data_IF_957003027283
#
_entry.id   IF_957003027283
#
_cell.length_a   1.000
_cell.length_b   1.000
_cell.length_c   1.000
_cell.angle_alpha   90.00
_cell.angle_beta   90.00
_cell.angle_gamma   90.00
#
_symmetry.space_group_name_H-M   'P 1'
#
loop_
_entity.id
_entity.type
_entity.pdbx_description
1 polymer ?
#
# COMPACT_ATOMS: atom_id res chain seq x y z
N UNK A 1 -8.72 18.24 -7.34
CA UNK A 1 -8.02 17.18 -7.54
C UNK A 1 -8.56 16.31 -8.23
N UNK A 2 -8.40 15.49 -9.24
CA UNK A 2 -9.12 14.44 -9.77
C UNK A 2 -8.49 12.34 -9.56
N UNK A 3 -9.10 12.15 -9.02
CA UNK A 3 -8.66 10.39 -8.88
C UNK A 3 -9.09 9.65 -9.55
N UNK A 4 -8.34 9.45 -11.02
CA UNK A 4 -9.19 7.97 -11.01
C UNK A 4 -8.17 6.09 -10.77
N UNK A 5 -8.81 4.98 -10.81
CA UNK A 5 -8.45 4.13 -10.62
C UNK A 5 -8.61 3.38 -12.45
N UNK A 6 -7.50 2.51 -12.75
CA UNK A 6 -7.77 1.62 -13.57
C UNK A 6 -7.30 -0.11 -13.23
N UNK A 7 -8.07 -0.95 -13.46
CA UNK A 7 -8.42 -2.37 -13.50
C UNK A 7 -6.97 -2.88 -14.35
N UNK A 8 -5.83 -3.46 -13.02
CA UNK A 8 -5.34 -4.59 -13.81
C UNK A 8 -5.22 -5.52 -15.26
N UNK A 9 -4.71 -5.59 -16.00
CA UNK A 9 -4.19 -6.79 -16.86
C UNK A 9 -5.06 -7.79 -16.27
N UNK A 10 -5.61 -8.88 -16.95
CA UNK A 10 -5.78 -10.12 -16.19
C UNK A 10 -4.45 -11.26 -15.75
N UNK A 11 -3.42 -11.03 -16.17
CA UNK A 11 -2.21 -11.29 -15.63
C UNK A 11 -1.59 -10.72 -14.38
N UNK A 12 -1.90 -9.84 -13.93
CA UNK A 12 -1.73 -9.03 -12.94
C UNK A 12 -2.68 -8.83 -11.73
N UNK A 13 -3.54 -9.13 -11.85
CA UNK A 13 -4.61 -8.99 -10.82
C UNK A 13 -4.29 -9.74 -9.53
N UNK A 14 -3.45 -10.89 -9.63
CA UNK A 14 -3.38 -11.65 -8.36
C UNK A 14 -2.18 -10.85 -7.83
N UNK A 15 -1.33 -9.79 -7.93
CA UNK A 15 -0.28 -8.80 -8.00
C UNK A 15 -0.60 -7.44 -7.41
N UNK A 16 -1.17 -6.71 -8.86
CA UNK A 16 -1.38 -5.27 -8.48
C UNK A 16 -3.18 -5.38 -8.05
N UNK A 17 -3.48 -4.59 -7.08
CA UNK A 17 -4.59 -4.30 -6.61
C UNK A 17 -5.58 -3.23 -8.27
N UNK A 18 -4.59 -2.25 -8.13
CA UNK A 18 -4.93 -0.99 -9.15
C UNK A 18 -4.06 0.18 -9.59
N UNK A 19 -3.67 0.52 -10.79
CA UNK A 19 -3.40 1.64 -11.49
C UNK A 19 -3.95 2.66 -10.59
N UNK A 20 -3.37 3.51 -10.71
CA UNK A 20 -4.60 5.12 -10.36
C UNK A 20 -3.51 6.30 -10.96
N UNK A 21 -4.23 7.19 -10.35
CA UNK A 21 -3.87 8.64 -11.60
C UNK A 21 -4.72 9.70 -10.40
N UNK A 22 -3.34 10.78 -10.16
CA UNK A 22 -4.12 12.12 -9.29
C UNK A 22 -3.50 13.39 -10.32
N UNK A 23 -4.18 14.33 -10.47
CA UNK A 23 -4.19 15.33 -11.31
C UNK A 23 -5.07 16.43 -10.35
N UNK A 24 -3.81 17.69 -10.49
CA UNK A 24 -4.65 19.19 -10.22
C UNK A 24 -4.27 19.88 -11.26
N UNK A 25 -5.39 20.41 -11.78
CA UNK A 25 -4.88 21.40 -12.66
C UNK A 25 -4.74 23.01 -12.64
N UNK A 26 -4.28 23.21 -10.85
CA UNK A 26 -4.11 24.64 -9.82
C UNK A 26 -3.41 23.45 -9.05
N UNK A 27 -2.48 24.86 -8.32
CA UNK A 27 -1.92 24.47 -6.86
C UNK A 27 -3.45 24.77 -6.17
N UNK A 28 -2.94 23.98 -5.18
CA UNK A 28 -4.63 24.03 -4.02
C UNK A 28 -4.33 25.57 -3.28
N UNK A 29 -5.30 25.78 -2.89
CA UNK A 29 -5.74 27.59 -2.19
C UNK A 29 -5.06 27.19 -0.90
N UNK A 30 -5.05 25.75 -0.13
CA UNK A 30 -4.60 26.13 1.16
C UNK A 30 -3.83 24.62 0.68
N UNK A 31 -2.68 24.16 1.55
CA UNK A 31 -1.95 23.05 1.33
C UNK A 31 -3.18 21.60 1.26
N UNK A 32 -2.21 20.95 0.50
CA UNK A 32 -3.28 19.42 0.26
C UNK A 32 -2.52 18.64 0.95
N UNK A 33 -3.19 18.00 2.01
CA UNK A 33 -2.94 16.63 3.44
C UNK A 33 -3.06 15.28 3.09
N UNK A 34 -2.69 14.85 2.54
CA UNK A 34 -2.98 12.95 2.55
C UNK A 34 -2.18 12.56 3.91
N UNK A 35 -3.08 11.71 4.80
CA UNK A 35 -2.63 11.25 6.39
C UNK A 35 -2.17 9.69 5.44
N UNK A 36 -1.30 8.92 5.38
CA UNK A 36 -0.94 7.47 4.77
C UNK A 36 -0.99 6.80 6.31
N UNK A 37 -1.97 5.67 5.98
CA UNK A 37 -1.45 5.05 7.64
C UNK A 37 -1.10 3.57 6.99
N UNK A 38 -0.69 2.73 8.44
CA UNK A 38 -0.32 1.59 7.99
C UNK A 38 -0.86 0.49 7.01
N UNK A 39 -0.15 0.12 5.83
CA UNK A 39 -0.84 -0.68 5.34
C UNK A 39 0.25 -1.98 5.00
N UNK A 40 -0.51 -3.10 4.44
CA UNK A 40 -0.05 -4.39 4.16
C UNK A 40 0.70 -4.16 2.78
N UNK A 41 0.22 -3.53 1.69
CA UNK A 41 0.33 -3.15 0.28
C UNK A 41 1.62 -2.16 0.59
N UNK A 42 1.87 -2.43 -1.05
CA UNK A 42 3.05 -1.33 -1.24
C UNK A 42 2.66 -0.64 -2.39
N UNK A 43 3.01 0.84 -2.77
CA UNK A 43 2.76 1.76 -3.63
C UNK A 43 4.39 1.63 -4.36
N UNK A 44 4.40 1.95 -5.38
CA UNK A 44 5.52 3.17 -6.91
C UNK A 44 4.37 3.99 -7.47
N UNK A 45 4.71 5.05 -6.83
CA UNK A 45 4.58 5.94 -7.44
C UNK A 45 5.41 7.03 -8.29
N UNK A 46 4.95 7.50 -9.72
CA UNK A 46 5.85 8.50 -10.56
C UNK A 46 5.40 9.75 -9.91
N UNK A 47 5.89 10.86 -10.04
CA UNK A 47 5.65 12.24 -10.14
C UNK A 47 6.03 13.12 -11.66
N UNK A 48 4.91 13.12 -12.32
CA UNK A 48 5.22 13.73 -14.09
C UNK A 48 5.06 15.32 -13.73
N UNK A 49 4.69 15.76 -12.65
CA UNK A 49 3.75 17.21 -12.75
C UNK A 49 3.76 17.28 -10.56
N UNK A 50 4.97 18.46 -10.85
CA UNK A 50 5.07 19.00 -9.26
C UNK A 50 5.08 18.10 -8.47
N UNK A 51 5.57 18.63 -6.73
CA UNK A 51 6.51 17.76 -6.09
C UNK A 51 5.75 17.25 -4.44
N UNK A 52 5.62 16.19 -4.63
CA UNK A 52 4.57 15.65 -3.11
C UNK A 52 6.00 15.82 -1.70
N UNK A 53 5.45 16.54 -0.90
CA UNK A 53 6.36 16.39 0.77
C UNK A 53 6.43 15.45 1.53
N UNK A 54 6.81 14.43 2.03
CA UNK A 54 6.40 13.05 3.08
C UNK A 54 7.11 14.06 4.29
N UNK A 55 5.92 13.62 5.05
CA UNK A 55 6.44 14.52 6.65
C UNK A 55 6.30 13.51 7.74
N UNK A 56 7.52 13.03 8.19
CA UNK A 56 7.53 12.06 9.38
C UNK A 56 6.91 12.38 10.49
N UNK A 57 6.48 11.63 11.86
CA UNK A 57 5.88 11.65 12.96
C UNK A 57 7.02 12.67 13.72
N UNK A 58 8.08 12.60 13.46
CA UNK A 58 9.41 13.80 14.12
C UNK A 58 9.88 14.87 13.50
N UNK A 59 8.88 14.92 12.69
CA UNK A 59 9.18 16.91 11.85
C UNK A 59 9.97 17.03 10.96
N UNK A 60 10.42 15.76 10.51
CA UNK A 60 11.01 15.60 9.37
C UNK A 60 10.92 15.75 7.75
N UNK A 61 10.85 16.50 7.13
CA UNK A 61 10.16 16.62 5.45
C UNK A 61 11.38 15.66 5.02
N UNK A 62 10.99 15.25 3.55
CA UNK A 62 11.21 14.79 2.63
C UNK A 62 10.37 14.88 1.38
N UNK A 63 11.72 15.91 0.48
CA UNK A 63 10.79 16.07 -0.73
C UNK A 63 11.00 14.90 -1.83
N UNK A 64 9.75 14.16 -2.51
CA UNK A 64 9.79 13.41 -2.73
C UNK A 64 9.65 13.74 -4.56
N UNK A 65 10.59 13.33 -5.39
CA UNK A 65 10.56 13.64 -6.86
C UNK A 65 10.45 12.04 -7.66
N UNK A 66 10.15 11.86 -8.83
CA UNK A 66 10.62 11.33 -9.86
C UNK A 66 9.43 9.71 -9.52
N UNK A 67 9.74 8.96 -9.11
CA UNK A 67 10.05 7.34 -8.89
C UNK A 67 9.68 7.30 -7.74
N UNK A 68 9.03 6.84 -6.79
CA UNK A 68 9.33 6.25 -5.54
C UNK A 68 8.21 5.39 -5.07
N UNK A 69 8.67 4.39 -4.28
CA UNK A 69 8.53 3.20 -3.73
C UNK A 69 7.98 3.82 -2.02
N UNK A 70 7.28 3.71 -2.17
CA UNK A 70 6.14 3.38 -0.43
C UNK A 70 5.98 1.85 -0.42
N UNK A 71 7.00 1.06 0.62
CA UNK A 71 6.75 -0.31 0.62
C UNK A 71 5.19 -0.60 1.73
N UNK A 72 5.25 -1.30 1.98
CA UNK A 72 4.57 -2.00 3.94
C UNK A 72 5.08 -1.55 4.74
N UNK A 73 4.32 -0.65 5.54
CA UNK A 73 4.40 0.22 6.71
C UNK A 73 3.82 -0.51 7.75
N UNK A 74 3.96 -0.14 9.19
CA UNK A 74 3.68 -0.17 10.20
C UNK A 74 2.96 0.97 10.90
N UNK A 75 3.60 2.37 10.33
CA UNK A 75 3.66 3.68 10.74
C UNK A 75 2.80 5.04 9.97
N UNK A 76 2.00 5.53 10.28
CA UNK A 76 1.46 6.29 9.46
C UNK A 76 2.83 7.72 8.82
N UNK A 77 2.47 8.02 7.69
CA UNK A 77 3.08 9.57 7.24
C UNK A 77 2.26 10.35 6.52
N UNK A 78 2.35 11.75 6.36
CA UNK A 78 2.00 12.81 6.00
C UNK A 78 2.60 12.94 4.73
N UNK A 79 1.84 12.84 3.58
CA UNK A 79 1.91 13.08 2.67
C UNK A 79 1.26 15.20 2.40
N UNK A 80 2.24 16.15 1.29
CA UNK A 80 1.62 17.00 1.73
C UNK A 80 2.26 18.13 0.24
N UNK A 81 1.84 18.65 -0.49
CA UNK A 81 2.26 19.92 -1.33
C UNK A 81 0.87 20.78 -1.49
N UNK A 82 1.90 21.85 -1.74
CA UNK A 82 1.41 23.29 -2.21
C UNK A 82 1.17 23.57 -3.85
N UNK A 83 1.36 22.78 -4.48
CA UNK A 83 1.28 22.72 -5.91
C UNK A 83 0.68 21.70 -6.92
N UNK A 84 0.00 21.97 -7.88
CA UNK A 84 -0.45 21.52 -8.91
C UNK A 84 0.10 20.66 -9.44
N UNK A 85 -0.09 19.06 -9.40
CA UNK A 85 0.23 17.51 -9.02
C UNK A 85 -0.06 16.54 -10.45
N UNK A 86 0.47 15.91 -10.79
CA UNK A 86 0.62 15.25 -11.61
C UNK A 86 1.30 13.68 -11.39
N UNK A 87 0.34 12.94 -10.61
CA UNK A 87 0.94 11.05 -10.56
C UNK A 87 -0.03 10.22 -11.19
N UNK A 88 0.96 9.21 -11.21
CA UNK A 88 0.59 7.91 -11.76
C UNK A 88 1.11 6.83 -10.81
N UNK A 89 0.50 6.08 -10.33
CA UNK A 89 1.11 4.94 -9.18
C UNK A 89 0.23 3.35 -9.60
N UNK A 90 1.11 2.62 -9.09
CA UNK A 90 0.57 1.38 -8.76
C UNK A 90 0.22 0.55 -7.08
N UNK A 91 -0.34 -0.10 -7.20
CA UNK A 91 -1.07 -0.79 -5.67
C UNK A 91 -0.92 -1.82 -5.84
N UNK A 92 -0.33 -2.45 -5.02
CA UNK A 92 0.24 -3.76 -4.85
C UNK A 92 -0.66 -4.78 -3.79
N UNK A 93 -0.78 -6.07 -4.38
CA UNK A 93 -1.36 -6.54 -3.41
C UNK A 93 -0.08 -6.80 -2.37
N UNK A 94 -0.71 -7.02 -0.76
CA UNK A 94 0.70 -7.68 0.07
C UNK A 94 1.24 -8.55 0.40
N UNK A 95 3.12 -8.15 -0.23
CA UNK A 95 3.67 -9.01 -0.13
C UNK A 95 3.99 -9.37 -1.83
N UNK A 96 3.15 -8.73 -2.64
CA UNK A 96 3.38 -9.03 -4.12
C UNK A 96 4.88 -8.04 -4.70
N UNK A 97 4.84 -6.64 -4.46
CA UNK A 97 5.85 -5.87 -5.14
C UNK A 97 7.28 -6.70 -4.97
N UNK A 98 7.81 -7.22 -3.14
CA UNK A 98 9.14 -7.76 -3.26
C UNK A 98 9.27 -8.83 -4.51
N UNK A 99 8.05 -9.43 -4.89
CA UNK A 99 8.02 -10.99 -5.44
C UNK A 99 8.15 -10.24 -6.99
N UNK A 100 7.40 -9.21 -7.48
CA UNK A 100 7.73 -8.98 -8.51
C UNK A 100 9.26 -8.16 -8.77
N UNK A 101 9.60 -7.35 -8.11
CA UNK A 101 11.07 -6.82 -7.98
C UNK A 101 12.21 -7.47 -7.46
N UNK A 102 12.32 -8.79 -7.29
CA UNK A 102 13.35 -9.56 -6.59
C UNK A 102 13.37 -9.30 -5.49
N UNK A 103 13.34 -8.57 -4.80
CA UNK A 103 13.56 -7.95 -3.20
C UNK A 103 13.22 -8.27 -2.07
N UNK A 104 13.63 -8.85 -1.45
CA UNK A 104 13.26 -9.28 0.26
C UNK A 104 12.41 -7.93 0.81
N UNK A 105 11.16 -8.41 0.51
CA UNK A 105 10.17 -7.21 1.29
C UNK A 105 10.48 -6.63 2.94
N UNK A 106 11.59 -7.71 3.94
CA UNK A 106 11.38 -7.21 4.88
C UNK A 106 12.72 -6.05 4.81
N UNK A 107 13.55 -5.93 3.79
CA UNK A 107 14.19 -4.80 3.53
C UNK A 107 13.66 -3.58 3.69
N UNK A 108 12.39 -3.51 2.48
CA UNK A 108 11.59 -2.70 2.04
C UNK A 108 10.55 -1.83 3.42
N UNK A 109 10.46 -2.90 4.21
CA UNK A 109 9.51 -2.39 5.31
C UNK A 109 10.11 -0.95 6.06
N UNK A 110 8.72 -0.39 6.34
CA UNK A 110 8.35 1.21 7.14
C UNK A 110 10.01 2.55 5.96
N UNK A 111 9.77 1.80 4.55
CA UNK A 111 10.92 2.74 3.83
C UNK A 111 10.35 3.73 2.72
N UNK A 112 10.90 4.95 2.58
CA UNK A 112 10.17 4.97 1.23
C UNK A 112 11.44 5.35 0.41
N UNK A 113 11.73 5.06 -0.69
CA UNK A 113 12.60 4.49 -1.64
C UNK A 113 12.67 4.76 -3.00
N UNK A 114 13.94 5.51 -3.72
CA UNK A 114 13.91 6.22 -4.97
C UNK A 114 13.52 4.62 -5.87
N UNK A 115 12.69 4.57 -6.88
CA UNK A 115 13.01 3.15 -7.36
C UNK A 115 14.19 3.11 -8.44
N UNK A 116 15.09 4.21 -8.43
CA UNK A 116 16.27 3.74 -9.10
C UNK A 116 17.26 3.25 -8.04
N UNK A 117 17.41 3.16 -6.54
CA UNK A 117 17.97 3.00 -5.30
C UNK A 117 17.47 1.34 -5.42
N UNK A 118 16.73 0.80 -6.10
CA UNK A 118 16.32 -0.54 -5.49
C UNK A 118 16.65 -1.10 -7.01
N UNK A 119 16.45 -0.70 -8.55
CA UNK A 119 16.72 -1.29 -9.26
C UNK A 119 17.63 -0.53 -10.63
N UNK A 120 17.98 0.47 -10.25
CA UNK A 120 19.77 1.04 -10.84
C UNK A 120 18.89 1.64 -11.95
N UNK A 121 19.43 1.58 -13.02
CA UNK A 121 19.34 2.10 -14.49
C UNK A 121 18.14 1.71 -15.07
N UNK A 122 17.61 0.52 -14.70
CA UNK A 122 16.49 -0.18 -14.87
C UNK A 122 14.92 1.01 -14.20
N UNK A 123 15.01 0.96 -13.63
CA UNK A 123 14.02 2.10 -12.64
C UNK A 123 14.51 3.52 -13.08
N UNK A 124 15.63 4.51 -13.29
CA UNK A 124 15.53 5.37 -14.36
C UNK A 124 15.25 5.32 -15.53
N UNK A 125 15.20 4.34 -16.61
CA UNK A 125 14.81 4.35 -18.12
C UNK A 125 13.07 3.81 -17.34
N UNK A 126 12.67 3.22 -16.30
CA UNK A 126 10.89 3.37 -16.40
C UNK A 126 10.87 4.66 -15.81
N UNK A 127 11.01 5.32 -15.16
CA UNK A 127 10.62 7.09 -14.67
C UNK A 127 10.90 7.75 -15.56
N UNK A 128 11.63 7.68 -16.65
CA UNK A 128 11.74 8.64 -17.90
C UNK A 128 10.62 7.99 -18.85
N UNK A 129 10.88 7.39 -18.79
CA UNK A 129 9.14 6.49 -19.88
C UNK A 129 8.02 6.95 -19.58
N UNK A 130 7.67 7.32 -18.04
CA UNK A 130 6.75 7.27 -17.59
C UNK A 130 6.85 8.77 -17.00
N UNK A 131 6.98 9.41 -17.25
CA UNK A 131 7.29 11.12 -16.94
C UNK A 131 7.50 11.55 -18.16
N UNK A 132 7.87 10.91 -19.34
CA UNK A 132 7.86 11.65 -20.52
C UNK A 132 6.32 11.07 -21.56
N UNK A 133 5.99 10.28 -21.10
CA UNK A 133 4.41 9.78 -21.80
C UNK A 133 3.51 10.61 -21.48
N UNK A 134 2.69 10.91 -23.11
CA UNK A 134 1.84 12.16 -23.43
C UNK A 134 0.52 12.18 -22.96
N UNK A 135 0.18 10.59 -21.95
CA UNK A 135 -1.02 10.53 -21.58
C UNK A 135 -0.95 9.22 -20.72
N UNK A 136 -2.22 9.54 -20.04
CA UNK A 136 -2.32 8.44 -18.24
C UNK A 136 -3.09 7.47 -18.87
N UNK A 137 -3.35 7.01 -19.99
CA UNK A 137 -3.56 5.94 -20.73
C UNK A 137 -2.05 5.31 -20.99
N UNK A 138 -1.03 5.79 -22.06
CA UNK A 138 0.46 5.47 -22.22
C UNK A 138 0.84 5.03 -21.02
N UNK A 139 1.19 5.96 -19.73
CA UNK A 139 1.91 5.93 -18.40
C UNK A 139 1.04 4.08 -18.07
N UNK A 140 -0.36 4.16 -18.39
CA UNK A 140 -0.64 2.99 -17.81
C UNK A 140 -0.26 1.98 -18.77
N UNK A 141 0.04 1.48 -19.59
CA UNK A 141 -0.32 0.76 -20.84
C UNK A 141 1.43 0.63 -20.12
N UNK A 142 2.44 1.33 -19.98
CA UNK A 142 3.84 0.48 -19.61
C UNK A 142 4.33 0.55 -18.90
N UNK A 143 3.45 0.66 -17.70
CA UNK A 143 3.43 0.43 -16.69
C UNK A 143 2.83 -1.76 -16.63
N UNK A 144 2.03 -1.67 -17.09
CA UNK A 144 1.17 -3.22 -17.85
C UNK A 144 2.13 -4.06 -18.29
N UNK A 145 3.01 -3.16 -19.39
CA UNK A 145 4.02 -4.22 -19.96
C UNK A 145 5.26 -4.34 -19.10
N UNK A 146 6.12 -3.35 -18.05
CA UNK A 146 7.14 -3.74 -17.45
C UNK A 146 6.42 -4.81 -16.52
N UNK A 147 5.67 -4.70 -15.91
CA UNK A 147 4.97 -5.84 -14.64
C UNK A 147 4.87 -6.91 -15.18
N UNK A 148 4.30 -7.16 -16.55
CA UNK A 148 3.98 -8.36 -17.12
C UNK A 148 5.56 -9.21 -17.92
N UNK A 149 6.31 -8.34 -18.19
CA UNK A 149 7.61 -8.62 -18.39
C UNK A 149 8.13 -9.29 -17.41
N UNK A 150 8.37 -8.45 -16.04
CA UNK A 150 8.30 -9.20 -14.55
C UNK A 150 8.15 -10.35 -14.41
N UNK A 151 6.51 -10.29 -14.35
CA UNK A 151 5.97 -11.63 -13.98
C UNK A 151 6.38 -13.11 -14.81
N UNK A 152 6.57 -12.93 -15.80
CA UNK A 152 7.19 -13.76 -16.76
C UNK A 152 8.71 -14.25 -16.25
N UNK A 153 9.48 -14.00 -15.64
CA UNK A 153 10.53 -14.04 -14.65
C UNK A 153 10.48 -14.63 -13.34
N UNK A 154 9.32 -15.20 -12.38
CA UNK A 154 9.09 -15.52 -11.42
C UNK A 154 9.39 -16.93 -11.33
N UNK A 155 9.33 -17.01 -10.10
CA UNK A 155 10.03 -18.40 -9.85
C UNK A 155 8.82 -19.17 -8.92
N UNK A 156 8.73 -19.97 -9.09
CA UNK A 156 7.63 -20.70 -8.31
C UNK A 156 7.42 -20.94 -6.96
N UNK A 157 8.57 -20.33 -6.25
CA UNK A 157 9.04 -21.04 -4.69
C UNK A 157 8.28 -20.14 -4.06
N UNK A 158 7.71 -18.92 -4.53
CA UNK A 158 6.93 -17.94 -3.21
C UNK A 158 5.51 -18.15 -3.31
N UNK A 159 4.86 -18.64 -4.50
CA UNK A 159 3.27 -19.32 -4.15
C UNK A 159 2.76 -19.53 -3.53
N UNK A 160 3.57 -20.58 -2.25
CA UNK A 160 2.88 -20.91 -1.52
C UNK A 160 2.53 -19.52 0.20
N UNK A 161 3.49 -19.08 0.50
CA UNK A 161 3.29 -17.93 1.20
C UNK A 161 2.23 -17.08 0.51
N UNK A 162 2.43 -16.87 -1.54
CA UNK A 162 1.41 -15.69 -0.97
C UNK A 162 -0.02 -15.83 -1.26
N UNK A 163 -0.25 -17.08 -0.81
CA UNK A 163 -1.25 -17.89 -0.45
C UNK A 163 -2.00 -17.75 0.66
N UNK A 164 -0.96 -17.61 1.76
CA UNK A 164 -1.74 -17.25 3.08
C UNK A 164 -1.61 -16.04 3.40
N UNK A 165 -0.74 -15.38 2.08
CA UNK A 165 -0.98 -13.43 2.62
C UNK A 165 -2.43 -13.53 2.01
N UNK A 166 -2.61 -14.06 0.89
CA UNK A 166 -4.28 -13.91 0.30
C UNK A 166 -5.58 -14.43 1.55
N UNK A 167 -5.44 -15.32 1.63
CA UNK A 167 -6.08 -16.26 2.34
C UNK A 167 -6.05 -14.97 4.02
N UNK A 168 -5.19 -14.41 4.43
CA UNK A 168 -5.47 -13.20 5.72
C UNK A 168 -6.09 -12.11 4.60
N UNK A 169 -5.83 -11.64 3.66
CA UNK A 169 -6.49 -10.19 3.24
C UNK A 169 -7.65 -10.59 2.92
N UNK A 170 -8.22 -12.27 2.65
CA UNK A 170 -9.50 -12.11 2.10
C UNK A 170 -10.19 -12.64 3.59
N UNK A 171 -9.75 -13.53 4.39
CA UNK A 171 -10.17 -13.55 6.16
C UNK A 171 -10.71 -11.63 6.77
N UNK A 172 -10.11 -10.66 5.80
CA UNK A 172 -9.98 -9.80 6.28
C UNK A 172 -8.98 -9.68 7.91
N UNK A 173 -8.50 -9.99 7.99
CA UNK A 173 -6.74 -10.62 8.85
C UNK A 173 -7.88 -10.90 10.43
N UNK A 174 -8.94 -12.00 9.93
CA UNK A 174 -10.18 -12.60 10.79
C UNK A 174 -9.52 -14.11 11.19
N UNK A 175 -8.41 -14.87 10.15
CA UNK A 175 -8.05 -15.68 9.80
C UNK A 175 -7.09 -16.30 11.06
N UNK A 176 -7.09 -17.65 11.20
CA UNK A 176 -6.44 -18.23 12.56
C UNK A 176 -4.85 -18.61 11.95
N UNK A 177 -3.61 -17.80 12.65
CA UNK A 177 -2.46 -18.24 12.12
C UNK A 177 -2.49 -19.62 12.31
N UNK A 178 -2.77 -20.83 12.83
CA UNK A 178 -2.71 -22.05 13.33
C UNK A 178 -3.53 -22.67 12.02
N UNK A 179 -4.14 -22.28 11.40
CA UNK A 179 -4.80 -22.52 10.01
C UNK A 179 -3.84 -22.93 8.95
N UNK A 180 -3.05 -21.77 8.68
CA UNK A 180 -2.11 -21.82 7.75
C UNK A 180 -1.25 -22.50 8.24
N UNK A 181 -0.56 -22.92 9.32
CA UNK A 181 0.33 -24.01 9.55
C UNK A 181 0.41 -25.07 9.37
N UNK A 182 -1.16 -25.30 9.63
CA UNK A 182 -2.04 -26.73 9.20
C UNK A 182 -1.92 -27.32 7.41
N UNK A 183 -2.27 -26.10 6.94
CA UNK A 183 -2.66 -26.39 5.57
C UNK A 183 -1.44 -26.29 4.53
N UNK A 184 -0.20 -26.08 4.98
CA UNK A 184 0.70 -25.81 4.18
C UNK A 184 2.00 -26.38 4.94
N UNK A 185 1.99 -27.75 5.58
CA UNK A 185 2.95 -28.82 5.91
C UNK A 185 4.33 -27.73 6.52
N UNK A 186 4.04 -26.53 7.03
CA UNK A 186 5.33 -25.77 7.27
C UNK A 186 5.09 -25.82 8.94
N UNK A 187 6.49 -25.71 9.21
CA UNK A 187 6.40 -25.44 11.13
C UNK A 187 6.36 -24.22 11.14
N UNK A 188 5.79 -23.83 12.10
CA UNK A 188 5.29 -22.18 12.34
C UNK A 188 6.55 -21.42 12.37
N UNK A 189 7.69 -22.17 12.22
CA UNK A 189 9.40 -20.77 12.25
C UNK A 189 9.60 -20.70 10.77
N UNK A 190 9.21 -21.75 9.58
CA UNK A 190 9.65 -21.66 8.65
C UNK A 190 8.48 -20.87 8.34
N UNK A 191 7.11 -20.71 7.98
CA UNK A 191 6.25 -19.85 7.97
C UNK A 191 6.52 -18.32 8.38
N UNK A 192 6.65 -18.27 9.32
CA UNK A 192 7.10 -16.80 10.06
C UNK A 192 8.22 -16.47 9.42
N UNK A 193 9.61 -17.05 9.10
CA UNK A 193 10.93 -16.69 7.92
C UNK A 193 10.09 -16.25 7.13
N UNK A 194 9.51 -17.16 5.98
CA UNK A 194 9.24 -17.33 5.01
C UNK A 194 8.38 -16.09 4.42
N UNK A 195 7.59 -15.85 5.48
CA UNK A 195 6.27 -14.42 5.49
C UNK A 195 7.19 -13.57 5.44
N UNK A 196 8.39 -13.50 6.60
CA UNK A 196 8.82 -12.14 6.56
C UNK A 196 9.74 -11.84 5.55
N UNK A 197 10.06 -12.29 4.68
CA UNK A 197 10.83 -12.12 3.48
C UNK A 197 9.87 -12.00 2.41
N UNK A 198 8.79 -12.05 2.47
CA UNK A 198 7.67 -11.82 1.09
C UNK A 198 6.75 -10.88 1.48
N UNK A 199 5.76 -11.01 3.24
CA UNK A 199 5.23 -9.91 3.28
C UNK A 199 5.60 -8.40 4.04
N UNK A 200 6.95 -8.95 4.30
CA UNK A 200 7.86 -7.68 5.41
C UNK A 200 7.39 -8.05 6.96
N UNK A 201 6.20 -8.52 6.77
CA UNK A 201 5.86 -8.77 8.65
C UNK A 201 5.27 -10.61 8.75
N UNK A 202 5.20 -9.86 10.18
CA UNK A 202 5.02 -11.55 10.70
C UNK A 202 3.61 -11.97 10.33
N UNK A 203 2.72 -12.73 9.87
CA UNK A 203 1.73 -13.10 10.02
C UNK A 203 0.31 -12.79 11.03
N UNK A 204 0.95 -12.58 12.25
CA UNK A 204 0.11 -11.94 12.84
C UNK A 204 -0.34 -10.40 12.89
N UNK A 205 0.99 -9.91 12.76
CA UNK A 205 1.20 -8.68 12.52
C UNK A 205 0.65 -7.85 10.98
N UNK A 206 0.73 -8.70 9.99
CA UNK A 206 -0.37 -8.69 8.93
C UNK A 206 -1.95 -8.46 9.13
N UNK A 207 -1.93 -9.69 9.81
CA UNK A 207 -3.75 -9.77 10.03
C UNK A 207 -4.26 -8.72 10.60
N UNK A 208 -3.40 -8.11 12.08
CA UNK A 208 -3.74 -6.95 12.50
C UNK A 208 -4.39 -5.45 11.63
N UNK A 209 -2.67 -5.97 10.67
CA UNK A 209 -2.73 -4.19 9.78
C UNK A 209 -4.41 -4.51 8.93
N UNK A 210 -4.14 -5.55 8.37
CA UNK A 210 -5.60 -5.89 7.29
C UNK A 210 -6.73 -5.57 8.17
N UNK A 211 -6.94 -5.86 9.40
CA UNK A 211 -7.79 -5.90 10.21
C UNK A 211 -8.53 -4.36 10.70
N UNK A 212 -7.44 -3.94 10.42
CA UNK A 212 -7.39 -2.24 11.02
C UNK A 212 -7.81 -1.68 9.68
N UNK A 213 -7.09 -1.85 8.41
CA UNK A 213 -7.28 -1.21 6.82
C UNK A 213 -8.90 -1.70 6.88
N UNK A 214 -9.28 -2.89 7.30
CA UNK A 214 -10.89 -3.14 7.10
C UNK A 214 -12.01 -2.49 7.87
N UNK A 215 -10.93 -1.99 8.93
CA UNK A 215 -12.23 -1.05 10.23
C UNK A 215 -12.32 0.20 9.48
N UNK A 216 -11.38 0.90 8.84
CA UNK A 216 -11.57 2.05 8.19
C UNK A 216 -12.79 2.01 7.34
N UNK A 217 -12.61 0.87 6.32
CA UNK A 217 -13.30 1.07 4.70
C UNK A 217 -14.81 0.81 5.82
N UNK A 218 -14.76 0.00 6.68
CA UNK A 218 -16.53 -0.18 7.01
C UNK A 218 -16.58 1.01 7.56
N UNK A 219 -15.92 2.25 8.18
CA UNK A 219 -16.21 3.14 9.01
C UNK A 219 -17.14 4.42 8.12
N UNK A 220 -16.03 4.23 6.94
CA UNK A 220 -15.65 5.35 5.74
C UNK A 220 -17.41 4.72 5.05
N UNK A 221 -17.79 3.45 4.85
CA UNK A 221 -19.03 2.91 3.70
C UNK A 221 -20.12 2.98 4.76
N UNK A 222 -20.02 2.87 5.78
CA UNK A 222 -20.95 3.33 6.99
C UNK A 222 -20.47 3.61 7.86
N UNK A 223 -20.52 4.71 8.32
CA UNK A 223 -20.32 5.75 9.36
C UNK A 223 -20.94 5.32 10.76
N UNK A 224 -20.69 4.63 11.93
CA UNK A 224 -21.36 4.18 12.87
C UNK A 224 -20.55 4.66 14.10
N UNK A 225 -20.92 4.21 15.16
CA UNK A 225 -19.94 3.73 16.56
C UNK A 225 -18.45 3.44 16.63
N UNK A 226 -17.75 3.86 17.04
CA UNK A 226 -16.52 2.79 16.88
C UNK A 226 -16.84 1.96 17.72
N UNK A 227 -17.49 1.80 18.44
CA UNK A 227 -17.89 0.22 19.41
C UNK A 227 -18.45 -0.66 17.92
N UNK A 228 -19.44 -0.07 17.39
CA UNK A 228 -19.81 -1.23 16.39
C UNK A 228 -19.15 -1.44 15.46
N UNK A 229 -18.05 -0.54 15.03
CA UNK A 229 -16.77 -0.45 13.98
C UNK A 229 -15.79 -1.70 14.55
N UNK A 230 -15.55 -1.41 15.56
CA UNK A 230 -14.37 -2.70 16.26
C UNK A 230 -15.33 -3.78 16.17
N UNK A 231 -16.52 -4.04 16.43
CA UNK A 231 -17.10 -5.23 16.55
C UNK A 231 -17.20 -6.22 14.87
N UNK A 232 -17.52 -5.33 14.36
CA UNK A 232 -17.84 -5.41 13.01
C UNK A 232 -16.53 -5.87 11.99
N UNK A 233 -15.65 -5.65 12.55
CA UNK A 233 -13.97 -5.65 11.99
C UNK A 233 -13.23 -6.85 12.92
N UNK A 234 -13.43 -7.47 13.42
CA UNK A 234 -13.73 -8.84 13.90
C UNK A 234 -12.62 -8.19 15.53
N UNK A 235 -12.65 -6.92 16.18
CA UNK A 235 -11.98 -6.77 17.08
C UNK A 235 -13.00 -7.59 18.49
N UNK A 236 -11.95 -8.17 18.95
CA UNK A 236 -12.93 -9.01 20.88
C UNK A 236 -13.46 -7.54 21.45
N UNK A 237 -12.72 -6.39 21.90
CA UNK A 237 -13.28 -5.55 22.34
C UNK A 237 -12.80 -3.86 21.85
N UNK A 238 -13.57 -3.23 22.53
CA UNK A 238 -13.21 -1.55 21.52
C UNK A 238 -11.74 -1.07 22.41
N UNK A 239 -10.99 -1.56 23.27
CA UNK A 239 -9.43 -1.25 23.87
C UNK A 239 -8.44 -1.73 22.80
N UNK A 240 -8.80 -2.89 22.30
CA UNK A 240 -8.20 -3.91 21.41
C UNK A 240 -8.34 -2.61 19.75
N UNK A 241 -9.23 -2.38 19.58
CA UNK A 241 -9.38 -1.26 18.43
C UNK A 241 -9.13 -0.67 18.61
N UNK A 242 -9.06 0.63 19.63
CA UNK A 242 -8.07 1.92 20.37
C UNK A 242 -6.88 2.45 19.91
N UNK A 243 -6.33 0.95 20.46
CA UNK A 243 -4.74 0.60 20.15
C UNK A 243 -3.98 0.11 19.18
N UNK A 244 -5.17 -0.33 18.84
CA UNK A 244 -4.41 -1.07 16.93
C UNK A 244 -4.79 1.39 16.32
N UNK A 245 -5.73 1.50 16.39
CA UNK A 245 -5.88 2.96 15.50
C UNK A 245 -4.84 3.80 16.07
N UNK A 246 -4.36 4.12 17.08
CA UNK A 246 -3.53 4.88 17.66
C UNK A 246 -1.74 4.13 17.18
N UNK A 247 -1.83 2.95 17.35
CA UNK A 247 -0.81 2.50 16.56
C UNK A 247 -0.63 2.47 15.34
N UNK A 248 -1.15 2.29 14.33
CA UNK A 248 -1.52 2.46 12.74
C UNK A 248 -2.14 3.28 12.70
N UNK A 249 -2.50 4.41 13.07
CA UNK A 249 -3.16 5.58 12.45
C UNK A 249 -2.41 6.50 12.94
N UNK A 250 -1.27 6.49 13.72
CA UNK A 250 -0.51 7.65 14.93
C UNK A 250 -1.46 8.61 15.49
N UNK A 251 -2.81 8.50 15.33
CA UNK A 251 -3.74 9.51 16.06
C UNK A 251 -4.93 8.75 16.49
N UNK A 252 -5.31 9.63 17.53
CA UNK A 252 -6.57 8.92 18.39
C UNK A 252 -7.91 8.40 17.26
N UNK A 253 -9.00 7.54 17.02
CA UNK A 253 -9.80 7.27 16.25
C UNK A 253 -10.85 8.36 16.11
N UNK A 254 -10.84 9.05 17.26
CA UNK A 254 -11.94 10.49 16.73
C UNK A 254 -11.43 11.15 16.23
N UNK A 255 -10.15 11.50 16.12
CA UNK A 255 -9.09 12.53 15.02
C UNK A 255 -9.08 11.67 13.80
N UNK A 256 -9.04 10.69 13.49
CA UNK A 256 -8.88 9.97 12.51
C UNK A 256 -9.71 10.15 11.90
N UNK A 257 -10.98 9.57 12.18
CA UNK A 257 -12.36 9.18 11.18
C UNK A 257 -12.99 10.56 11.18
N UNK A 258 -12.15 11.63 11.63
CA UNK A 258 -13.38 12.79 11.50
C UNK A 258 -12.27 13.89 10.14
N UNK A 259 -11.63 13.05 9.50
CA UNK A 259 -10.73 13.63 8.50
C UNK A 259 -11.24 13.38 7.11
N UNK A 260 -11.41 14.50 6.11
CA UNK A 260 -12.16 14.50 5.22
C UNK A 260 -11.57 13.76 3.95
N UNK A 261 -11.93 12.60 3.61
CA UNK A 261 -11.43 11.24 2.81
C UNK A 261 -12.46 11.30 1.44
N UNK A 262 -12.93 12.64 1.17
CA UNK A 262 -14.09 12.51 -0.56
C UNK A 262 -13.05 12.21 -1.37
N UNK A 263 -11.79 12.74 -1.17
CA UNK A 263 -11.00 12.61 -2.60
C UNK A 263 -10.88 11.39 -2.84
N UNK A 264 -10.41 9.90 -1.59
CA UNK A 264 -10.25 8.77 -2.22
C UNK A 264 -11.42 7.98 -1.90
N UNK A 265 -12.56 8.28 -1.77
CA UNK A 265 -13.84 7.50 -1.88
C UNK A 265 -14.14 7.27 -3.77
N UNK A 266 -14.05 6.25 -3.76
CA UNK A 266 -14.47 5.67 -5.60
C UNK A 266 -15.85 5.94 -5.21
N UNK A 267 -16.67 6.82 -6.15
CA UNK A 267 -18.05 6.11 -6.71
C UNK A 267 -18.35 5.05 -7.52
#
# INVERSE_FOLDING_TARGET
MHYLRYLPSPRLRDYIHFFWTLESSAPPTTPFFHWAVASGSSKLVFQYQGTMELENPSGTSQILKGASIQAQTQRAFQYVTHQAVGLVGVYFHPGTLGVLLGVPAHELTNQHLALSDLLGQVGKDLEETIILARSNSERIHQLTMFFENRLATLSSSDLGVLRCIQAITSSKGQLAIQALVDQHYLSQRQLERRFKTIAGFSPKLLSRIIRFEHSINLFMDHPTSLTQTAYAAGYSDQSHFIRDVNEFAGQPPMTYFKQDWSLFRSE
#
